data_IF_494228412424
#
_entry.id   IF_494228412424
#
_cell.length_a   1.000
_cell.length_b   1.000
_cell.length_c   1.000
_cell.angle_alpha   90.00
_cell.angle_beta   90.00
_cell.angle_gamma   90.00
#
_symmetry.space_group_name_H-M   'P 1'
#
loop_
_entity.id
_entity.type
_entity.pdbx_description
1 polymer ?
#
# COMPACT_ATOMS: atom_id res chain seq x y z
N UNK A 1 2.38 -0.37 -5.80
CA UNK A 1 3.72 -0.33 -5.57
C UNK A 1 4.66 0.32 -6.09
N UNK A 2 5.02 1.66 -6.43
CA UNK A 2 5.97 2.14 -8.04
C UNK A 2 6.81 2.97 -7.74
N UNK A 3 7.68 2.65 -6.45
CA UNK A 3 8.72 2.79 -5.96
C UNK A 3 9.62 2.20 -5.01
N UNK A 4 11.14 2.73 -5.22
CA UNK A 4 11.84 1.40 -3.58
C UNK A 4 11.07 2.22 -2.60
N UNK A 5 11.02 3.62 -2.09
CA UNK A 5 10.37 3.98 -0.92
C UNK A 5 9.30 3.32 -0.48
N UNK A 6 8.26 3.47 -1.70
CA UNK A 6 7.12 3.01 -1.68
C UNK A 6 7.05 0.92 -0.90
N UNK A 7 7.84 0.83 -1.72
CA UNK A 7 8.19 -1.14 -1.48
C UNK A 7 8.56 -0.87 0.20
N UNK A 8 9.46 -0.05 0.87
CA UNK A 8 9.67 0.29 2.34
C UNK A 8 8.69 0.08 2.92
N UNK A 9 7.64 1.07 2.45
CA UNK A 9 6.54 1.80 3.41
C UNK A 9 5.75 0.73 3.42
N UNK A 10 5.62 -0.16 2.30
CA UNK A 10 4.30 -1.32 2.17
C UNK A 10 5.10 -2.57 3.21
N UNK A 11 6.41 -2.51 3.05
CA UNK A 11 6.66 -3.81 3.99
C UNK A 11 6.50 -3.29 5.67
N UNK A 12 6.87 -2.19 5.76
CA UNK A 12 6.33 -1.27 7.43
C UNK A 12 4.71 -2.08 7.81
N UNK A 13 4.18 -1.17 6.59
CA UNK A 13 2.32 -1.45 6.95
C UNK A 13 2.61 -2.94 7.35
N UNK A 14 2.51 -3.88 6.34
CA UNK A 14 2.60 -5.26 6.75
C UNK A 14 3.27 -6.03 8.01
N UNK A 15 4.52 -5.69 8.27
CA UNK A 15 4.95 -5.77 9.53
C UNK A 15 3.45 -5.47 10.87
N UNK A 16 3.84 -3.90 10.34
CA UNK A 16 2.91 -3.68 11.87
C UNK A 16 1.63 -4.02 12.14
N UNK A 17 0.81 -4.11 10.92
CA UNK A 17 -0.37 -5.22 10.94
C UNK A 17 -0.12 -6.69 11.63
N UNK A 18 0.59 -7.19 11.26
CA UNK A 18 0.98 -8.70 11.74
C UNK A 18 0.88 -8.57 13.10
N UNK A 19 1.91 -7.56 13.65
CA UNK A 19 2.57 -6.89 14.79
C UNK A 19 1.22 -7.10 15.71
N UNK A 20 0.43 -6.15 15.55
CA UNK A 20 -0.96 -6.21 15.73
C UNK A 20 -2.30 -6.57 16.54
N UNK A 21 -2.20 -8.09 15.11
CA UNK A 21 -2.29 -9.20 15.43
C UNK A 21 -2.13 -10.09 16.63
N UNK A 22 -1.48 -10.37 16.46
CA UNK A 22 -0.08 -11.04 17.52
C UNK A 22 -0.71 -10.70 18.75
N UNK A 23 -0.32 -9.20 19.29
CA UNK A 23 -0.51 -8.28 20.31
C UNK A 23 -2.07 -8.55 20.41
N UNK A 24 -3.57 -9.23 19.75
CA UNK A 24 -4.33 -9.05 19.85
C UNK A 24 -4.96 -8.09 20.44
N UNK A 25 -4.54 -6.46 19.16
CA UNK A 25 -4.95 -5.28 19.34
C UNK A 25 -6.24 -5.36 18.39
N UNK A 26 -6.70 -6.16 17.87
CA UNK A 26 -7.80 -6.30 16.95
C UNK A 26 -7.40 -6.52 15.31
N UNK A 27 -8.59 -6.44 14.81
CA UNK A 27 -8.44 -6.89 12.85
C UNK A 27 -7.51 -5.50 12.58
N UNK A 28 -6.98 -5.96 11.16
CA UNK A 28 -5.91 -5.37 10.70
C UNK A 28 -6.23 -5.14 8.96
N UNK A 29 -6.33 -4.38 8.09
CA UNK A 29 -6.37 -3.85 7.24
C UNK A 29 -5.14 -3.38 6.12
N UNK A 30 -4.78 -4.08 5.36
CA UNK A 30 -3.70 -3.55 4.63
C UNK A 30 -4.28 -3.76 3.20
N UNK A 31 -4.46 -2.40 2.70
CA UNK A 31 -4.94 -2.31 1.10
C UNK A 31 -3.34 -1.42 0.48
N UNK A 32 -2.78 -2.66 -0.76
CA UNK A 32 -2.09 -2.56 -1.45
C UNK A 32 -2.46 -2.17 -3.09
N UNK A 33 -2.14 -1.23 -3.58
CA UNK A 33 -2.08 -0.50 -4.88
C UNK A 33 -0.64 -1.70 -5.73
N UNK A 34 -1.38 -2.15 -6.60
CA UNK A 34 -0.24 -2.82 -7.45
C UNK A 34 -0.66 -2.88 -8.91
N UNK A 35 0.15 -2.34 -10.04
CA UNK A 35 0.29 -2.41 -11.15
C UNK A 35 0.44 -3.77 -11.46
N UNK A 36 -0.39 -4.53 -12.81
CA UNK A 36 -0.24 -5.37 -13.56
C UNK A 36 -0.46 -4.84 -14.82
N UNK A 37 1.10 -4.48 -15.34
CA UNK A 37 1.21 -4.01 -16.71
C UNK A 37 0.57 -4.59 -17.84
N UNK A 38 0.91 -5.84 -17.97
CA UNK A 38 0.42 -6.97 -19.02
C UNK A 38 -1.77 -6.61 -19.24
N UNK A 39 -1.76 -6.80 -17.76
CA UNK A 39 -3.55 -6.52 -17.84
C UNK A 39 -3.71 -5.05 -18.75
N UNK A 40 -3.04 -4.00 -18.02
CA UNK A 40 -3.52 -2.67 -18.94
C UNK A 40 -2.59 -2.27 -20.09
N UNK A 41 -2.19 -3.33 -20.99
CA UNK A 41 -1.39 -2.88 -22.05
C UNK A 41 -0.51 -1.70 -22.24
N UNK A 42 0.17 -1.62 -20.79
CA UNK A 42 1.39 -0.72 -20.32
C UNK A 42 2.48 -1.12 -20.61
N UNK A 43 3.83 -0.55 -21.34
CA UNK A 43 5.15 -1.08 -20.50
C UNK A 43 5.36 -0.76 -18.91
N UNK A 44 6.33 -1.95 -17.97
CA UNK A 44 5.99 -1.90 -16.48
C UNK A 44 6.41 -0.05 -16.08
N UNK A 45 7.15 0.50 -17.12
CA UNK A 45 7.27 1.97 -16.83
C UNK A 45 6.19 3.08 -16.40
N UNK A 46 5.83 2.78 -18.14
CA UNK A 46 4.29 3.70 -18.17
C UNK A 46 3.21 3.09 -16.78
N UNK A 47 3.10 2.42 -16.91
CA UNK A 47 2.26 1.29 -15.76
C UNK A 47 2.80 2.44 -13.77
N UNK A 48 3.39 2.39 -13.79
CA UNK A 48 3.83 2.55 -12.81
C UNK A 48 3.48 3.92 -12.60
N UNK A 49 4.27 5.48 -13.24
CA UNK A 49 4.02 6.91 -13.75
C UNK A 49 2.10 6.81 -13.76
N UNK A 50 1.54 5.73 -14.37
CA UNK A 50 0.06 5.97 -14.61
C UNK A 50 -0.38 5.89 -13.32
N UNK A 51 0.13 4.72 -12.43
CA UNK A 51 -0.25 4.81 -10.74
C UNK A 51 -0.27 5.86 -10.02
N UNK A 52 1.03 6.62 -10.13
CA UNK A 52 0.91 7.74 -9.74
C UNK A 52 -0.08 8.96 -10.22
N UNK A 53 0.25 9.19 -11.48
CA UNK A 53 -0.69 10.54 -11.73
C UNK A 53 -2.51 10.15 -11.45
N UNK A 54 -2.85 8.67 -11.59
CA UNK A 54 -4.60 8.52 -11.86
C UNK A 54 -4.76 7.65 -10.47
N UNK A 55 -4.20 7.09 -10.02
CA UNK A 55 -4.48 5.92 -8.80
C UNK A 55 -4.28 6.48 -7.65
N UNK A 56 -3.26 6.56 -7.16
CA UNK A 56 -2.34 7.71 -5.98
C UNK A 56 -3.78 8.53 -5.44
N UNK A 57 -4.13 9.33 -6.57
CA UNK A 57 -4.73 10.59 -6.22
C UNK A 57 -6.33 10.06 -5.59
N UNK A 58 -6.90 9.11 -6.18
CA UNK A 58 -7.80 8.47 -5.93
C UNK A 58 -7.96 7.51 -4.39
N UNK A 59 -7.13 6.80 -4.95
CA UNK A 59 -6.99 6.08 -3.45
C UNK A 59 -5.78 7.03 -3.22
N UNK A 60 -5.56 7.36 -1.88
CA UNK A 60 -4.23 8.07 -1.27
C UNK A 60 -3.89 7.23 -0.64
N UNK A 61 -2.75 7.18 -0.01
CA UNK A 61 -1.30 6.22 0.31
C UNK A 61 -1.51 6.93 2.31
N UNK A 62 -2.35 6.38 2.79
CA UNK A 62 -2.31 6.27 4.36
C UNK A 62 -2.22 5.16 4.93
N UNK A 63 -2.10 5.59 6.62
CA UNK A 63 -2.41 5.00 7.81
C UNK A 63 -3.96 5.53 7.84
N UNK A 64 -5.42 5.06 7.90
CA UNK A 64 -6.81 5.77 7.72
C UNK A 64 -7.32 5.61 9.20
N UNK A 65 -6.88 4.81 10.26
CA UNK A 65 -7.72 4.43 11.26
C UNK A 65 -6.20 3.27 12.05
N UNK A 66 -5.67 4.54 13.14
CA UNK A 66 -4.50 3.78 13.86
C UNK A 66 -5.26 4.25 15.61
N UNK A 67 -5.76 3.04 16.14
CA UNK A 67 -5.92 2.48 17.74
C UNK A 67 -4.44 3.17 18.19
N UNK A 68 -4.98 4.33 18.49
CA UNK A 68 -3.46 4.69 19.42
C UNK A 68 -3.77 3.87 21.13
N UNK A 69 -2.69 3.40 21.31
CA UNK A 69 -2.52 2.53 22.68
C UNK A 69 -2.98 3.58 24.15
N UNK A 70 -3.95 3.27 24.46
CA UNK A 70 -4.50 3.75 25.68
C UNK A 70 -3.43 3.42 27.01
#
# INVERSE_FOLDING_TARGET
>A
VNNPANVIRTKKSIKKALQMQMQKKGFTMVEILSTCPTNWGLSPLEALTWLEENMIPYYPLGEFVVKEDG
#
